data_IF_411030744080
#
_entry.id   IF_411030744080
#
_cell.length_a   1.000
_cell.length_b   1.000
_cell.length_c   1.000
_cell.angle_alpha   90.00
_cell.angle_beta   90.00
_cell.angle_gamma   90.00
#
_symmetry.space_group_name_H-M   'P 1'
#
loop_
_entity.id
_entity.type
_entity.pdbx_description
1 polymer ?
#
# COMPACT_ATOMS: atom_id res chain seq x y z
N UNK A 1 -29.60 11.21 17.89
CA UNK A 1 -29.06 11.82 19.09
C UNK A 1 -28.57 9.94 18.38
N UNK A 2 -26.34 10.56 18.20
CA UNK A 2 -25.83 11.64 17.85
C UNK A 2 -25.11 11.78 17.14
N UNK A 3 -25.23 12.73 15.96
CA UNK A 3 -24.24 12.76 14.79
C UNK A 3 -22.87 12.89 15.75
N UNK A 4 -21.84 11.65 15.56
CA UNK A 4 -20.39 12.01 16.06
C UNK A 4 -20.03 12.78 14.81
N UNK A 5 -19.50 14.08 15.08
CA UNK A 5 -18.66 14.33 13.95
C UNK A 5 -16.92 14.48 14.53
N UNK A 6 -16.84 13.40 13.82
CA UNK A 6 -15.04 12.93 14.29
C UNK A 6 -14.43 14.12 13.02
N UNK A 7 -13.78 15.24 13.69
CA UNK A 7 -12.91 16.21 13.07
C UNK A 7 -11.49 15.86 13.22
N UNK A 8 -11.03 15.05 11.95
CA UNK A 8 -9.57 14.51 12.26
C UNK A 8 -9.34 13.89 13.00
N UNK A 9 -9.01 12.40 12.02
CA UNK A 9 -8.31 11.13 12.95
C UNK A 9 -7.07 12.00 14.01
N UNK A 10 -6.18 12.74 12.90
CA UNK A 10 -5.18 13.10 13.65
C UNK A 10 -5.61 14.03 15.04
N UNK A 11 -6.77 14.29 15.09
CA UNK A 11 -6.91 15.03 16.57
C UNK A 11 -7.20 13.81 17.86
N UNK A 12 -6.93 12.97 17.40
CA UNK A 12 -7.54 11.62 18.38
C UNK A 12 -6.07 11.32 19.16
N UNK A 13 -6.47 11.56 20.90
CA UNK A 13 -6.06 10.31 22.21
C UNK A 13 -5.06 9.60 20.85
N UNK A 14 -3.89 9.06 21.44
CA UNK A 14 -3.34 7.82 21.06
C UNK A 14 -3.60 6.82 21.01
N UNK A 15 -4.56 6.31 22.52
CA UNK A 15 -5.15 5.27 23.23
C UNK A 15 -6.63 4.88 22.17
N UNK A 16 -7.30 6.35 21.48
CA UNK A 16 -8.67 6.04 21.15
C UNK A 16 -8.07 5.34 19.76
N UNK A 17 -6.80 6.10 18.57
CA UNK A 17 -7.18 5.27 17.67
C UNK A 17 -6.82 3.82 17.37
N UNK A 18 -6.01 3.54 18.71
CA UNK A 18 -5.48 1.86 18.40
C UNK A 18 -6.99 1.29 18.56
N UNK A 19 -7.79 1.81 19.06
CA UNK A 19 -9.52 1.44 19.05
C UNK A 19 -10.49 1.48 17.83
N UNK A 20 -9.88 2.11 16.91
CA UNK A 20 -10.03 2.67 16.44
C UNK A 20 -9.50 2.03 14.63
N UNK A 21 -8.62 1.53 14.42
CA UNK A 21 -7.38 1.21 13.99
C UNK A 21 -8.47 0.38 12.99
N UNK A 22 -9.74 -0.50 13.10
CA UNK A 22 -10.82 -1.09 12.34
C UNK A 22 -11.32 -0.06 11.88
N UNK A 23 -11.41 1.49 12.29
CA UNK A 23 -12.73 1.87 11.57
C UNK A 23 -12.06 3.05 10.53
N UNK A 24 -10.50 3.39 10.84
CA UNK A 24 -9.45 4.15 10.30
C UNK A 24 -9.13 3.64 8.88
N UNK A 25 -9.62 2.28 8.89
CA UNK A 25 -9.89 1.78 7.26
C UNK A 25 -10.90 2.36 6.28
N UNK A 26 -11.76 2.92 7.09
CA UNK A 26 -12.80 3.52 6.25
C UNK A 26 -12.66 4.75 6.20
N UNK A 27 -12.68 5.39 4.95
CA UNK A 27 -12.22 7.13 4.80
C UNK A 27 -12.94 8.21 5.46
N UNK A 28 -11.93 8.92 5.56
CA UNK A 28 -12.32 10.50 5.65
C UNK A 28 -13.13 11.14 4.15
N UNK A 29 -13.23 10.27 3.29
CA UNK A 29 -13.84 10.79 1.54
C UNK A 29 -15.27 9.99 1.44
N UNK A 30 -15.44 8.45 1.92
CA UNK A 30 -16.34 8.52 1.21
C UNK A 30 -17.56 8.09 2.39
N UNK A 31 -18.53 8.28 2.75
CA UNK A 31 -19.60 8.15 3.75
C UNK A 31 -20.62 6.04 3.20
N UNK A 32 -20.06 6.07 3.73
CA UNK A 32 -21.28 4.55 3.77
C UNK A 32 -22.20 4.60 4.76
N UNK A 33 -23.47 3.99 4.33
CA UNK A 33 -24.29 4.04 5.60
C UNK A 33 -24.13 2.76 6.40
N UNK A 34 -23.88 3.81 7.99
CA UNK A 34 -23.78 1.86 8.31
C UNK A 34 -24.59 0.68 8.87
N UNK A 35 -25.90 1.29 8.23
CA UNK A 35 -26.94 -0.01 8.24
C UNK A 35 -26.54 -1.09 6.98
N UNK A 36 -25.74 -0.87 5.80
CA UNK A 36 -25.22 -1.13 4.32
C UNK A 36 -24.19 -1.82 5.09
N UNK A 37 -23.50 -1.80 5.95
CA UNK A 37 -22.04 -2.89 6.41
C UNK A 37 -22.27 -4.12 7.04
N UNK A 38 -22.18 -5.19 6.28
CA UNK A 38 -21.68 -6.59 7.31
C UNK A 38 -20.30 -6.94 7.72
N UNK A 39 -20.49 -7.21 9.11
CA UNK A 39 -19.46 -7.73 9.62
C UNK A 39 -19.83 -9.06 10.23
N UNK A 40 -19.15 -10.03 9.44
CA UNK A 40 -18.96 -11.29 9.14
C UNK A 40 -17.96 -12.19 10.11
N UNK A 41 -18.31 -13.03 10.91
CA UNK A 41 -16.85 -13.80 11.61
C UNK A 41 -17.16 -15.26 10.95
N UNK A 42 -16.02 -16.26 10.97
CA UNK A 42 -15.53 -17.43 10.82
C UNK A 42 -14.53 -18.13 10.81
N UNK A 43 -15.01 -19.07 12.13
CA UNK A 43 -13.85 -19.56 12.73
C UNK A 43 -13.51 -20.98 12.06
N UNK A 44 -12.66 -21.12 11.42
CA UNK A 44 -12.46 -22.53 11.15
C UNK A 44 -11.43 -23.58 11.75
N UNK A 45 -11.69 -24.51 12.12
CA UNK A 45 -10.78 -25.13 13.40
C UNK A 45 -10.12 -26.47 12.44
N UNK A 46 -10.58 -26.51 11.34
CA UNK A 46 -10.22 -27.75 10.43
C UNK A 46 -10.04 -27.28 8.82
N UNK A 47 -8.81 -27.48 8.52
CA UNK A 47 -8.32 -27.92 6.95
C UNK A 47 -9.12 -28.41 5.48
N UNK A 48 -10.48 -28.06 6.33
CA UNK A 48 -11.67 -28.74 4.91
C UNK A 48 -12.78 -27.68 5.00
N UNK A 49 -12.62 -26.33 5.77
CA UNK A 49 -14.09 -25.42 5.40
C UNK A 49 -14.15 -25.17 3.83
N UNK A 50 -14.99 -26.03 3.70
CA UNK A 50 -15.70 -25.91 2.25
C UNK A 50 -17.09 -24.85 2.81
N UNK A 51 -17.24 -23.55 2.91
CA UNK A 51 -17.83 -22.56 2.55
C UNK A 51 -19.04 -22.56 3.13
N UNK A 52 -19.50 -23.20 4.95
CA UNK A 52 -20.45 -23.34 5.06
C UNK A 52 -21.69 -22.46 5.49
N UNK A 53 -21.23 -21.64 4.67
CA UNK A 53 -22.52 -20.21 4.56
C UNK A 53 -23.54 -20.79 3.29
N UNK A 54 -24.63 -20.80 4.21
CA UNK A 54 -26.08 -20.71 3.74
C UNK A 54 -26.26 -19.56 2.45
N UNK A 55 -26.92 -19.79 1.24
CA UNK A 55 -27.00 -18.93 0.51
C UNK A 55 -27.32 -17.22 1.62
N UNK A 56 -26.74 -16.19 0.95
CA UNK A 56 -27.14 -15.11 2.43
C UNK A 56 -27.55 -14.27 0.96
N UNK A 57 -28.89 -14.06 1.03
CA UNK A 57 -29.13 -12.85 0.03
C UNK A 57 -28.92 -11.36 1.03
N UNK A 58 -28.21 -10.66 0.59
CA UNK A 58 -28.18 -9.53 1.45
C UNK A 58 -27.85 -8.45 -0.05
N UNK A 59 -28.84 -7.89 -0.37
CA UNK A 59 -28.63 -7.45 -2.05
C UNK A 59 -28.08 -5.78 -1.65
N UNK A 60 -28.48 -4.95 -0.43
CA UNK A 60 -27.95 -3.58 0.22
C UNK A 60 -26.87 -3.21 0.50
N UNK A 61 -26.01 -4.54 0.58
CA UNK A 61 -24.69 -4.12 1.83
C UNK A 61 -23.44 -3.53 0.80
N UNK A 62 -23.36 -2.38 1.13
CA UNK A 62 -22.22 -1.78 0.50
C UNK A 62 -20.58 -1.68 1.18
N UNK A 63 -20.47 -2.24 2.48
CA UNK A 63 -19.16 -2.88 2.66
C UNK A 63 -19.47 -4.60 3.52
N UNK A 64 -18.28 -4.97 3.17
CA UNK A 64 -18.48 -6.46 3.37
C UNK A 64 -17.02 -6.66 4.11
N UNK A 65 -17.06 -6.96 5.80
CA UNK A 65 -15.97 -7.05 6.01
C UNK A 65 -15.90 -8.29 7.23
N UNK A 66 -14.81 -8.95 6.35
CA UNK A 66 -14.34 -10.75 6.99
C UNK A 66 -13.83 -10.99 7.57
N UNK A 67 -13.75 -11.20 8.93
CA UNK A 67 -12.91 -11.80 9.73
C UNK A 67 -13.00 -13.45 9.76
N UNK A 68 -11.89 -13.94 9.84
CA UNK A 68 -11.43 -15.45 9.48
C UNK A 68 -9.94 -16.03 10.59
N UNK A 69 -10.25 -17.13 11.10
CA UNK A 69 -9.35 -17.72 11.82
C UNK A 69 -9.04 -19.25 11.31
N UNK A 70 -8.14 -18.97 10.15
CA UNK A 70 -8.31 -19.94 9.58
C UNK A 70 -6.71 -20.80 9.08
N UNK A 71 -6.08 -21.20 8.40
CA UNK A 71 -4.84 -21.75 7.89
C UNK A 71 -5.22 -21.42 6.18
N UNK A 72 -6.08 -22.34 5.67
CA UNK A 72 -7.19 -22.07 4.22
C UNK A 72 -8.39 -21.62 4.42
N UNK A 73 -9.06 -20.61 3.55
CA UNK A 73 -10.27 -20.26 3.15
C UNK A 73 -10.74 -19.85 1.69
N UNK A 74 -11.75 -20.30 1.33
CA UNK A 74 -12.45 -20.44 0.36
C UNK A 74 -13.58 -19.26 0.93
N UNK A 75 -13.64 -17.75 -0.43
CA UNK A 75 -14.44 -17.25 -0.09
C UNK A 75 -15.92 -17.58 -0.75
N UNK A 76 -16.95 -16.98 0.50
CA UNK A 76 -18.32 -17.66 0.15
C UNK A 76 -18.33 -17.13 -1.52
N UNK A 77 -19.33 -18.23 -2.21
CA UNK A 77 -20.11 -17.76 -3.42
C UNK A 77 -21.03 -16.46 -3.48
N UNK A 78 -21.63 -16.63 -2.15
CA UNK A 78 -22.44 -15.21 -2.10
C UNK A 78 -21.84 -13.84 -2.49
N UNK A 79 -20.79 -13.91 -1.53
CA UNK A 79 -20.21 -12.66 -2.57
C UNK A 79 -20.27 -12.33 -3.52
N UNK A 80 -20.46 -13.16 -4.75
CA UNK A 80 -20.95 -12.71 -6.24
C UNK A 80 -22.03 -11.72 -6.48
N UNK A 81 -23.15 -12.05 -5.38
CA UNK A 81 -24.20 -12.09 -5.52
C UNK A 81 -24.76 -9.99 -5.25
N UNK A 82 -23.82 -9.51 -4.42
CA UNK A 82 -23.93 -8.64 -3.65
C UNK A 82 -23.54 -7.04 -4.54
N UNK A 83 -23.84 -6.63 -5.47
CA UNK A 83 -24.16 -6.28 -6.68
C UNK A 83 -23.81 -4.70 -6.23
N UNK A 84 -24.29 -4.46 -5.24
CA UNK A 84 -24.05 -3.00 -4.37
C UNK A 84 -22.45 -2.89 -3.65
N UNK A 85 -22.07 -3.88 -3.84
CA UNK A 85 -20.69 -4.01 -2.68
C UNK A 85 -19.76 -2.72 -3.63
N UNK A 86 -19.14 -2.05 -2.44
CA UNK A 86 -18.20 -1.33 -2.58
C UNK A 86 -16.85 -1.18 -2.11
N UNK A 87 -16.75 -2.10 -0.90
CA UNK A 87 -15.64 -2.27 -0.27
C UNK A 87 -15.73 -3.96 0.13
N UNK A 88 -14.89 -4.34 0.48
CA UNK A 88 -14.27 -6.04 0.95
C UNK A 88 -13.28 -5.53 1.51
N UNK A 89 -13.39 -6.09 2.83
CA UNK A 89 -11.97 -6.40 3.62
C UNK A 89 -11.68 -7.89 4.35
N UNK A 90 -10.59 -8.55 4.31
CA UNK A 90 -10.90 -10.13 4.29
C UNK A 90 -9.66 -9.75 5.53
N UNK A 91 -9.99 -10.16 6.72
CA UNK A 91 -8.75 -9.96 7.45
C UNK A 91 -8.74 -11.15 8.32
N UNK A 92 -7.38 -12.04 8.31
CA UNK A 92 -7.47 -13.24 9.56
C UNK A 92 -6.40 -12.78 10.73
N UNK A 93 -7.38 -13.57 11.73
CA UNK A 93 -6.77 -13.53 13.42
C UNK A 93 -5.93 -14.61 13.25
N UNK A 94 -5.89 -15.90 12.58
CA UNK A 94 -5.23 -17.06 12.92
C UNK A 94 -3.51 -16.79 12.80
N UNK A 95 -2.73 -17.41 13.53
CA UNK A 95 -1.82 -17.49 13.83
C UNK A 95 -1.29 -17.29 12.49
N UNK A 96 -1.20 -18.72 11.50
CA UNK A 96 -0.65 -18.16 10.43
C UNK A 96 -1.49 -17.32 9.00
N UNK A 97 -0.84 -16.62 7.72
CA UNK A 97 -1.47 -16.27 7.05
C UNK A 97 -2.27 -17.30 5.89
N UNK A 98 -3.45 -16.60 6.50
CA UNK A 98 -4.47 -18.11 5.84
C UNK A 98 -4.67 -17.82 4.08
N UNK A 99 -3.96 -19.00 3.63
CA UNK A 99 -4.30 -19.57 2.36
C UNK A 99 -6.26 -18.78 1.35
N UNK A 100 -6.01 -18.02 0.92
CA UNK A 100 -7.18 -17.67 0.51
C UNK A 100 -6.85 -18.18 -0.95
N UNK A 101 -8.54 -18.58 -1.58
CA UNK A 101 -9.12 -18.96 -2.67
C UNK A 101 -10.47 -18.81 -2.89
N UNK A 102 -10.45 -18.94 -4.00
CA UNK A 102 -12.01 -18.57 -4.48
C UNK A 102 -12.37 -16.96 -4.85
N UNK A 103 -10.81 -16.26 -5.01
CA UNK A 103 -11.17 -14.80 -5.47
C UNK A 103 -12.02 -14.35 -6.76
N UNK A 104 -12.27 -15.55 -7.55
CA UNK A 104 -13.24 -15.33 -8.70
C UNK A 104 -14.18 -14.78 -8.11
N UNK A 105 -15.11 -14.90 -6.84
CA UNK A 105 -16.39 -14.28 -6.67
C UNK A 105 -16.54 -12.93 -6.56
N UNK A 106 -15.27 -11.73 -6.48
CA UNK A 106 -14.68 -10.44 -6.87
C UNK A 106 -15.01 -10.31 -7.68
N UNK A 107 -14.69 -10.96 -8.79
CA UNK A 107 -15.19 -10.49 -10.71
C UNK A 107 -16.29 -9.96 -11.17
N UNK A 108 -17.44 -10.21 -10.20
CA UNK A 108 -18.81 -10.57 -10.76
C UNK A 108 -19.47 -8.95 -10.20
N UNK A 109 -18.26 -7.82 -9.11
CA UNK A 109 -18.73 -6.80 -8.66
C UNK A 109 -18.79 -5.82 -9.30
N UNK A 110 -19.22 -4.93 -9.64
CA UNK A 110 -19.05 -4.03 -10.90
C UNK A 110 -19.23 -2.31 -10.15
N UNK A 111 -19.04 -2.41 -8.74
CA UNK A 111 -19.02 -1.03 -8.19
C UNK A 111 -17.88 -1.52 -7.26
N UNK A 112 -16.88 -2.39 -7.00
CA UNK A 112 -16.31 -2.74 -5.87
C UNK A 112 -15.26 -1.71 -5.79
N UNK A 113 -15.05 -0.48 -4.78
CA UNK A 113 -13.82 0.31 -5.23
C UNK A 113 -12.58 0.15 -4.31
N UNK A 114 -12.95 -0.47 -3.48
CA UNK A 114 -11.51 -1.09 -2.20
C UNK A 114 -11.56 -2.47 -2.01
N UNK A 115 -10.19 -3.28 -2.10
CA UNK A 115 -9.49 -4.52 -1.40
C UNK A 115 -9.05 -4.34 -0.50
N UNK A 116 -9.02 -4.73 0.48
CA UNK A 116 -8.02 -5.05 1.91
C UNK A 116 -7.82 -6.30 2.05
N UNK A 117 -6.68 -7.15 1.98
CA UNK A 117 -6.12 -8.14 2.24
C UNK A 117 -5.37 -8.16 3.59
N UNK A 118 -5.75 -8.52 4.69
CA UNK A 118 -4.75 -8.35 5.99
C UNK A 118 -4.30 -10.35 6.50
N UNK A 119 -3.60 -10.52 6.94
CA UNK A 119 -2.61 -11.62 7.40
C UNK A 119 -3.21 -13.19 6.43
N UNK A 120 -3.33 -12.64 4.86
CA UNK A 120 -3.12 -13.77 3.90
C UNK A 120 -2.19 -14.16 3.24
N UNK A 121 -2.50 -15.47 2.52
CA UNK A 121 -1.55 -15.93 1.64
C UNK A 121 -2.22 -15.57 0.02
N UNK A 122 -1.56 -14.78 -0.63
CA UNK A 122 -2.33 -14.54 -2.03
C UNK A 122 -1.42 -14.68 -3.06
N UNK A 123 -1.86 -14.91 -4.62
CA UNK A 123 -0.90 -14.94 -5.72
C UNK A 123 -1.19 -13.68 -6.16
N UNK A 124 -0.58 -12.33 -6.32
CA UNK A 124 -0.68 -11.37 -7.15
C UNK A 124 -1.05 -11.19 -8.42
N UNK A 125 -0.17 -12.13 -9.13
CA UNK A 125 -0.53 -12.66 -10.65
C UNK A 125 -2.40 -12.55 -10.59
N UNK A 126 -3.06 -13.04 -9.78
CA UNK A 126 -4.53 -13.68 -9.70
C UNK A 126 -5.34 -12.04 -10.23
N UNK A 127 -4.64 -11.20 -9.26
CA UNK A 127 -5.38 -9.89 -9.14
C UNK A 127 -6.05 -8.97 -10.57
N UNK A 128 -5.33 -8.76 -11.52
CA UNK A 128 -5.11 -8.52 -13.04
C UNK A 128 -6.43 -9.53 -13.14
N UNK A 129 -6.45 -10.97 -13.40
CA UNK A 129 -7.63 -11.62 -13.98
C UNK A 129 -8.95 -11.70 -13.40
N UNK A 130 -9.41 -10.83 -12.50
CA UNK A 130 -10.30 -10.25 -11.29
C UNK A 130 -11.14 -9.45 -12.40
N UNK A 131 -10.83 -9.15 -13.35
CA UNK A 131 -11.50 -8.04 -14.23
C UNK A 131 -12.06 -6.42 -13.15
N UNK A 132 -11.31 -6.11 -11.98
CA UNK A 132 -11.91 -5.09 -11.61
C UNK A 132 -11.89 -3.37 -11.80
N UNK A 133 -12.70 -3.09 -12.63
CA UNK A 133 -12.77 -2.55 -13.35
C UNK A 133 -12.92 -0.89 -12.76
N UNK A 134 -14.01 -1.05 -12.00
CA UNK A 134 -13.93 0.05 -10.52
C UNK A 134 -12.90 0.17 -9.73
N UNK A 135 -11.96 -0.85 -9.75
CA UNK A 135 -11.16 -1.01 -8.19
C UNK A 135 -10.77 0.12 -7.99
N UNK A 136 -10.18 1.50 -6.90
CA UNK A 136 -9.44 2.42 -6.76
C UNK A 136 -8.41 2.13 -6.15
N UNK A 137 -8.72 1.27 -4.99
CA UNK A 137 -7.59 0.82 -3.88
C UNK A 137 -7.55 -0.29 -3.47
N UNK A 138 -6.13 -1.25 -3.93
CA UNK A 138 -5.88 -2.62 -3.02
C UNK A 138 -5.13 -2.09 -1.71
N UNK A 139 -5.14 -2.58 -1.09
CA UNK A 139 -4.26 -3.11 0.38
C UNK A 139 -3.80 -4.28 0.87
N UNK A 140 -2.60 -4.47 1.20
CA UNK A 140 -2.24 -5.57 1.44
C UNK A 140 -1.32 -5.46 3.05
N UNK A 141 -1.87 -5.70 3.77
CA UNK A 141 -0.85 -5.63 5.08
C UNK A 141 -0.79 -7.39 5.78
N UNK A 142 1.07 -7.58 6.31
CA UNK A 142 0.89 -8.79 6.80
C UNK A 142 0.52 -9.84 5.86
N UNK A 143 0.84 -9.76 4.56
CA UNK A 143 0.33 -10.65 3.21
C UNK A 143 1.49 -11.85 3.46
N UNK A 144 1.16 -12.76 2.91
CA UNK A 144 2.41 -13.49 2.00
C UNK A 144 2.41 -13.70 0.81
N UNK A 145 2.82 -13.08 0.07
CA UNK A 145 2.44 -13.16 -1.48
C UNK A 145 3.26 -14.14 -2.03
N UNK A 146 2.18 -15.04 -3.24
CA UNK A 146 3.18 -16.29 -3.09
C UNK A 146 3.48 -16.03 -4.72
N UNK A 147 4.45 -16.06 -4.98
CA UNK A 147 5.22 -15.64 -5.88
C UNK A 147 5.20 -16.60 -7.50
N UNK A 148 4.44 -16.50 -8.19
CA UNK A 148 4.43 -17.50 -9.65
C UNK A 148 5.13 -17.09 -10.81
N UNK A 149 6.67 -17.65 -10.85
CA UNK A 149 7.34 -17.63 -12.15
C UNK A 149 7.07 -17.45 -13.35
N UNK A 150 6.14 -16.36 -13.54
CA UNK A 150 5.85 -16.15 -15.07
C UNK A 150 5.36 -14.66 -15.31
N UNK A 151 6.41 -14.01 -16.22
CA UNK A 151 6.20 -13.45 -16.99
C UNK A 151 5.25 -13.34 -18.36
N UNK A 152 3.76 -13.88 -17.53
CA UNK A 152 2.81 -13.06 -18.17
C UNK A 152 2.38 -12.10 -18.90
N UNK A 153 2.28 -11.49 -20.18
CA UNK A 153 2.04 -10.15 -20.58
C UNK A 153 0.51 -10.55 -20.19
N UNK A 154 0.29 -9.79 -19.31
CA UNK A 154 -1.50 -9.59 -18.71
C UNK A 154 -1.65 -7.74 -19.42
N UNK A 155 -2.38 -7.96 -20.04
CA UNK A 155 -2.70 -6.21 -20.39
C UNK A 155 -3.98 -6.09 -19.05
N UNK A 156 -3.22 -5.27 -18.20
CA UNK A 156 -4.13 -4.35 -17.33
C UNK A 156 -5.33 -3.15 -17.80
N UNK A 157 -4.64 -2.90 -18.59
CA UNK A 157 -5.22 -1.47 -19.20
C UNK A 157 -6.79 -1.55 -19.18
N UNK A 158 -7.19 -2.52 -19.44
CA UNK A 158 -8.84 -2.45 -19.30
C UNK A 158 -9.33 -3.75 -17.97
N UNK A 159 -8.29 -3.89 -17.55
CA UNK A 159 -9.22 -4.38 -16.05
C UNK A 159 -9.05 -4.15 -14.57
N UNK A 160 -7.65 -2.90 -14.43
CA UNK A 160 -7.55 -1.91 -13.37
C UNK A 160 -7.74 -0.73 -13.91
N UNK A 161 -8.35 -0.15 -14.96
CA UNK A 161 -8.46 1.08 -15.23
C UNK A 161 -8.57 2.32 -14.57
N UNK A 162 -9.37 1.95 -13.50
CA UNK A 162 -9.41 3.08 -12.50
C UNK A 162 -8.51 2.91 -10.85
N UNK A 163 -7.84 1.72 -10.67
CA UNK A 163 -6.60 1.75 -9.77
C UNK A 163 -5.88 2.66 -9.21
N UNK A 164 -6.01 3.84 -8.59
CA UNK A 164 -5.22 4.67 -8.02
C UNK A 164 -4.62 4.71 -6.72
N UNK A 165 -4.74 3.84 -6.19
CA UNK A 165 -3.99 3.47 -4.71
C UNK A 165 -3.39 2.04 -4.76
N UNK A 166 -2.12 1.60 -4.46
CA UNK A 166 -1.71 0.39 -3.85
C UNK A 166 -0.69 0.50 -2.90
N UNK A 167 -1.22 -0.75 -1.25
CA UNK A 167 -0.69 -0.25 -0.52
C UNK A 167 -0.59 -1.67 -0.08
N UNK A 168 1.15 -1.81 0.35
CA UNK A 168 1.34 -2.77 0.62
C UNK A 168 2.57 -2.84 2.06
N UNK A 169 2.01 -3.90 2.75
CA UNK A 169 2.85 -3.18 4.43
C UNK A 169 2.69 -4.62 4.96
N UNK A 170 3.89 -4.44 6.06
CA UNK A 170 4.53 -5.76 6.37
C UNK A 170 4.31 -6.99 5.83
N UNK A 171 4.61 -7.09 4.18
CA UNK A 171 4.56 -7.89 3.44
C UNK A 171 5.96 -8.65 3.79
N UNK A 172 6.18 -9.49 4.43
CA UNK A 172 8.07 -9.68 4.53
C UNK A 172 8.70 -10.90 3.72
N UNK A 173 7.49 -11.72 2.81
CA UNK A 173 8.34 -12.67 1.96
C UNK A 173 8.62 -11.80 0.21
N UNK A 174 8.17 -10.01 -0.04
CA UNK A 174 8.16 -9.72 -1.05
C UNK A 174 9.50 -9.45 -1.54
N UNK A 175 9.81 -10.15 -2.61
CA UNK A 175 11.28 -10.06 -2.90
C UNK A 175 11.16 -8.37 -3.95
N UNK A 176 10.23 -8.55 -5.12
CA UNK A 176 9.83 -8.02 -5.94
C UNK A 176 8.51 -7.88 -6.28
N UNK A 177 8.01 -6.22 -6.69
CA UNK A 177 6.96 -6.08 -7.08
C UNK A 177 6.64 -6.63 -8.82
N UNK A 178 5.19 -7.24 -8.95
CA UNK A 178 4.86 -7.72 -10.31
C UNK A 178 4.58 -7.06 -11.60
N UNK A 179 5.44 -7.36 -12.71
CA UNK A 179 4.89 -6.14 -13.72
C UNK A 179 3.79 -5.44 -14.12
N UNK A 180 2.69 -6.17 -14.10
CA UNK A 180 1.51 -5.58 -14.33
C UNK A 180 1.33 -4.15 -13.33
N UNK A 181 1.70 -4.00 -12.17
CA UNK A 181 1.98 -2.63 -11.61
C UNK A 181 1.90 -1.88 -12.75
N UNK A 182 3.36 -1.88 -13.01
CA UNK A 182 4.00 -0.81 -13.34
C UNK A 182 3.21 -0.78 -14.85
N UNK A 183 2.20 -1.33 -15.20
CA UNK A 183 0.65 -0.93 -16.41
C UNK A 183 -0.21 -0.28 -15.69
N UNK A 184 -0.53 -0.13 -14.82
CA UNK A 184 -1.24 0.92 -14.34
C UNK A 184 -1.09 2.36 -14.06
N UNK A 185 -1.89 2.60 -15.57
CA UNK A 185 -1.34 4.11 -15.64
C UNK A 185 -1.88 5.18 -14.79
N UNK A 186 -3.42 4.57 -14.43
CA UNK A 186 -3.94 5.48 -13.48
C UNK A 186 -3.76 5.62 -11.87
N UNK A 187 -2.61 4.95 -11.84
CA UNK A 187 -2.25 4.60 -10.35
C UNK A 187 -1.30 6.31 -9.99
N UNK A 188 -1.85 6.97 -8.74
CA UNK A 188 -1.43 8.15 -8.07
C UNK A 188 -0.62 7.94 -7.34
N UNK A 189 -0.61 6.74 -6.12
CA UNK A 189 -0.15 6.42 -4.68
C UNK A 189 0.22 5.08 -5.14
N UNK A 190 1.37 4.47 -4.80
CA UNK A 190 2.09 3.22 -4.58
C UNK A 190 2.51 3.54 -3.44
N UNK A 191 2.23 2.71 -2.40
CA UNK A 191 3.21 2.83 -0.39
C UNK A 191 3.59 1.01 -0.76
N UNK A 192 4.63 0.91 -0.09
CA UNK A 192 5.29 -0.85 0.12
C UNK A 192 5.67 -0.18 1.47
N UNK A 193 5.81 -0.66 1.90
CA UNK A 193 6.18 -0.22 3.83
C UNK A 193 6.49 -1.72 4.58
N UNK A 194 7.56 -1.24 5.63
CA UNK A 194 8.02 -2.18 6.24
C UNK A 194 8.09 -4.45 5.35
N UNK A 195 8.78 -3.85 4.44
CA UNK A 195 8.66 -5.09 3.40
C UNK A 195 10.35 -5.39 3.37
N UNK A 196 10.92 -5.82 4.13
CA UNK A 196 12.70 -6.01 4.45
C UNK A 196 12.94 -7.21 3.78
N UNK A 197 12.38 -7.77 2.28
CA UNK A 197 13.10 -8.42 1.44
C UNK A 197 13.01 -7.72 0.32
N UNK A 198 11.86 -6.56 0.08
CA UNK A 198 12.44 -5.82 -1.34
C UNK A 198 13.77 -5.19 -1.39
N UNK A 199 13.88 -5.61 -2.67
CA UNK A 199 15.74 -5.14 -2.63
C UNK A 199 15.62 -4.57 -3.88
N UNK A 200 14.56 -4.14 -4.67
CA UNK A 200 14.95 -3.22 -6.03
C UNK A 200 13.23 -3.26 -6.27
N UNK A 201 12.96 -1.83 -7.27
CA UNK A 201 12.17 -1.69 -8.33
C UNK A 201 12.64 -1.95 -8.98
N UNK A 202 11.36 -2.24 -10.05
CA UNK A 202 11.40 -2.62 -11.63
C UNK A 202 11.52 -1.19 -12.34
N UNK A 203 12.52 -1.15 -13.07
CA UNK A 203 12.79 0.35 -14.10
C UNK A 203 11.28 0.42 -14.93
N UNK A 204 9.95 -0.30 -15.13
CA UNK A 204 9.13 -0.16 -15.34
C UNK A 204 8.08 0.44 -14.89
N UNK A 205 8.56 0.90 -13.27
CA UNK A 205 7.61 1.69 -12.39
C UNK A 205 7.92 3.13 -12.82
N UNK A 206 8.80 3.38 -13.58
CA UNK A 206 9.00 5.10 -14.07
C UNK A 206 8.07 5.43 -15.74
N UNK A 207 7.53 4.49 -15.68
CA UNK A 207 6.00 4.19 -16.80
C UNK A 207 4.76 4.41 -15.83
N UNK A 208 5.10 5.10 -14.84
CA UNK A 208 4.05 5.01 -14.11
C UNK A 208 3.39 6.72 -13.82
N UNK A 209 3.17 7.04 -15.24
CA UNK A 209 3.53 8.91 -15.67
C UNK A 209 2.50 9.54 -14.71
N UNK A 210 0.85 9.11 -13.66
CA UNK A 210 0.63 9.77 -13.07
C UNK A 210 0.64 9.39 -11.56
N UNK A 211 1.57 8.99 -11.46
CA UNK A 211 2.76 8.96 -9.97
C UNK A 211 2.90 10.34 -8.55
N UNK A 212 1.68 9.94 -7.83
CA UNK A 212 1.82 11.33 -7.27
C UNK A 212 2.83 10.65 -6.06
N UNK A 213 2.79 9.88 -5.68
CA UNK A 213 3.25 9.64 -4.11
C UNK A 213 4.12 8.52 -4.46
N UNK A 214 5.24 8.01 -4.30
CA UNK A 214 6.05 6.65 -4.17
C UNK A 214 6.47 6.90 -2.21
N UNK A 215 6.01 6.13 -2.05
CA UNK A 215 6.35 5.95 -0.15
C UNK A 215 7.07 3.99 -0.17
N UNK A 216 8.04 3.99 -0.03
CA UNK A 216 9.31 2.32 -0.11
C UNK A 216 9.66 2.50 1.57
N UNK A 217 9.16 2.71 2.61
CA UNK A 217 10.14 2.97 3.72
C UNK A 217 9.91 1.86 4.84
N UNK A 218 11.07 2.07 5.32
CA UNK A 218 11.56 0.66 6.09
C UNK A 218 11.53 -0.37 5.04
N UNK A 219 11.75 -0.49 4.42
CA UNK A 219 12.38 -1.54 3.09
C UNK A 219 13.79 -1.50 3.72
N UNK A 220 14.16 -2.23 4.45
CA UNK A 220 15.16 -2.45 4.96
C UNK A 220 16.68 -2.63 4.01
N UNK A 221 16.23 -3.53 2.78
CA UNK A 221 17.33 -3.89 1.81
C UNK A 221 16.88 -3.62 0.43
N UNK A 222 16.50 -2.34 0.22
CA UNK A 222 16.33 -2.03 -0.98
C UNK A 222 17.81 -1.05 -1.25
N UNK A 223 18.48 -1.32 -2.37
CA UNK A 223 19.70 -1.27 -2.12
C UNK A 223 19.52 -0.07 -3.46
N UNK A 224 18.76 0.36 -4.06
CA UNK A 224 18.71 1.29 -5.58
C UNK A 224 17.20 1.12 -6.07
N UNK A 225 17.22 2.98 -6.69
CA UNK A 225 15.90 2.86 -7.23
C UNK A 225 16.10 3.03 -8.50
N UNK A 226 15.32 2.95 -9.08
CA UNK A 226 15.14 2.81 -11.06
C UNK A 226 16.34 3.70 -11.32
N UNK A 227 17.02 3.66 -12.09
CA UNK A 227 17.62 4.88 -12.65
C UNK A 227 17.05 5.61 -13.67
N UNK A 228 15.58 5.85 -14.44
CA UNK A 228 14.77 6.22 -15.13
C UNK A 228 13.97 6.88 -14.02
N UNK A 229 14.05 7.31 -12.86
CA UNK A 229 13.18 7.87 -11.76
C UNK A 229 12.27 9.21 -12.43
N UNK A 230 13.21 9.83 -13.56
CA UNK A 230 12.59 11.13 -13.85
C UNK A 230 10.85 11.03 -14.96
N UNK A 231 11.10 10.11 -15.14
CA UNK A 231 10.12 9.87 -15.87
C UNK A 231 8.57 9.98 -15.04
N UNK A 232 8.96 9.72 -13.65
CA UNK A 232 7.91 10.05 -12.69
C UNK A 232 7.32 11.59 -13.04
N UNK A 233 6.98 12.61 -13.64
CA UNK A 233 7.04 13.71 -13.81
C UNK A 233 5.87 14.38 -13.28
N UNK A 234 5.03 13.51 -12.35
CA UNK A 234 4.21 13.85 -11.51
C UNK A 234 4.30 13.77 -10.24
N UNK A 235 5.32 13.16 -9.63
CA UNK A 235 5.85 12.58 -8.66
C UNK A 235 6.07 13.84 -7.61
N UNK A 236 5.65 14.10 -6.71
CA UNK A 236 5.31 15.69 -5.47
C UNK A 236 5.94 14.59 -4.13
N UNK A 237 5.75 13.47 -3.73
CA UNK A 237 6.46 12.69 -2.62
C UNK A 237 6.97 11.52 -3.41
N UNK A 238 8.35 11.77 -2.50
CA UNK A 238 9.25 10.51 -2.43
C UNK A 238 9.62 9.95 -1.16
N UNK A 239 9.31 9.19 -0.24
CA UNK A 239 9.62 8.30 0.62
C UNK A 239 10.37 7.24 0.78
N UNK A 240 11.92 7.03 1.16
CA UNK A 240 12.74 5.93 1.35
C UNK A 240 13.21 6.02 2.57
N UNK A 241 12.76 6.72 3.78
CA UNK A 241 12.84 6.11 4.92
C UNK A 241 13.04 4.86 5.09
N UNK A 242 13.94 4.85 5.82
CA UNK A 242 14.63 3.01 6.59
C UNK A 242 15.20 2.14 5.65
N UNK A 243 15.90 2.89 4.66
CA UNK A 243 16.34 2.07 3.53
C UNK A 243 17.72 2.05 3.89
N UNK A 244 18.42 1.47 4.94
CA UNK A 244 19.77 1.42 5.71
C UNK A 244 20.46 0.97 4.41
N UNK A 245 20.50 -0.16 3.07
CA UNK A 245 21.32 -0.46 2.45
C UNK A 245 21.07 0.76 1.00
N UNK A 246 20.18 1.39 0.89
CA UNK A 246 20.31 2.59 -0.19
C UNK A 246 21.22 3.17 0.11
N UNK A 247 22.31 3.16 -1.54
CA UNK A 247 23.19 3.50 -1.71
C UNK A 247 23.40 4.99 -2.23
N UNK A 248 22.70 5.08 -3.08
CA UNK A 248 22.63 6.37 -3.87
C UNK A 248 20.84 7.15 -4.32
N UNK A 249 20.69 7.90 -4.14
CA UNK A 249 19.54 8.41 -5.30
C UNK A 249 20.08 8.40 -6.79
N UNK A 250 19.38 8.35 -7.69
CA UNK A 250 19.31 8.14 -8.93
C UNK A 250 19.80 9.58 -9.46
N UNK A 251 20.67 9.42 -10.91
CA UNK A 251 21.54 10.99 -11.15
C UNK A 251 19.56 11.67 -11.74
N UNK A 252 19.08 10.95 -12.07
CA UNK A 252 18.19 11.87 -12.73
C UNK A 252 17.13 12.25 -11.44
N UNK A 253 16.91 12.15 -10.63
CA UNK A 253 16.47 12.29 -9.42
C UNK A 253 16.30 13.88 -9.53
N UNK A 254 17.47 14.53 -9.84
CA UNK A 254 17.52 16.56 -9.72
C UNK A 254 16.50 16.64 -11.17
N UNK A 255 15.35 16.00 -12.04
CA UNK A 255 14.74 16.18 -12.77
C UNK A 255 13.36 15.63 -12.67
N UNK A 256 13.34 15.43 -10.95
CA UNK A 256 11.83 15.63 -10.87
C UNK A 256 11.19 16.93 -10.41
N UNK A 257 10.70 17.68 -11.78
CA UNK A 257 10.25 19.20 -11.45
C UNK A 257 9.36 19.36 -10.58
N UNK A 258 8.52 18.40 -9.89
CA UNK A 258 6.95 18.33 -9.03
C UNK A 258 7.40 17.93 -7.93
N UNK A 259 8.87 17.53 -7.86
CA UNK A 259 9.13 16.88 -6.24
C UNK A 259 8.84 17.67 -4.98
N UNK A 260 7.83 17.67 -4.36
CA UNK A 260 7.73 18.69 -3.17
C UNK A 260 8.29 18.38 -2.14
N UNK A 261 8.35 16.94 -1.63
CA UNK A 261 8.62 16.67 -0.26
C UNK A 261 9.42 14.99 -0.86
N UNK A 262 10.98 14.91 -0.36
CA UNK A 262 11.74 13.48 0.31
C UNK A 262 11.57 13.29 1.74
N UNK A 263 10.99 12.47 1.89
CA UNK A 263 11.37 11.52 3.17
C UNK A 263 12.71 10.82 3.04
N UNK A 264 13.84 10.84 3.97
CA UNK A 264 14.81 10.05 3.91
C UNK A 264 15.25 9.76 5.42
N UNK A 265 14.49 9.48 6.05
CA UNK A 265 14.99 9.29 7.76
C UNK A 265 15.87 7.83 7.73
N UNK A 266 16.76 7.83 8.43
CA UNK A 266 17.51 6.54 8.23
C UNK A 266 18.72 5.90 6.72
N UNK A 267 18.43 6.97 6.60
CA UNK A 267 19.17 7.07 4.79
C UNK A 267 20.77 7.60 4.89
N UNK A 268 21.42 7.45 6.33
CA UNK A 268 22.64 8.10 6.24
C UNK A 268 23.97 7.65 5.34
N UNK A 269 23.71 6.21 4.98
CA UNK A 269 24.66 6.19 3.71
C UNK A 269 24.41 6.21 2.46
N UNK A 270 23.19 7.01 2.13
CA UNK A 270 22.52 7.35 1.02
C UNK A 270 23.34 8.44 0.39
N UNK A 271 24.42 8.57 -0.99
CA UNK A 271 24.76 9.19 -1.81
C UNK A 271 23.70 10.08 -2.57
N UNK A 272 23.98 11.43 -2.17
CA UNK A 272 22.76 12.62 -3.17
C UNK A 272 23.44 12.95 -4.36
N UNK A 273 23.21 12.33 -5.61
CA UNK A 273 23.50 12.98 -6.91
C UNK A 273 23.83 14.53 -7.21
N UNK A 274 25.09 15.39 -7.79
CA UNK A 274 24.75 16.93 -7.77
C UNK A 274 23.68 17.25 -7.96
N UNK A 275 22.92 16.46 -9.09
CA UNK A 275 21.45 17.01 -10.10
C UNK A 275 20.76 17.13 -8.80
N UNK A 276 20.46 16.50 -7.75
CA UNK A 276 19.13 17.00 -6.75
C UNK A 276 19.25 18.84 -6.62
N UNK A 277 20.37 19.54 -6.77
CA UNK A 277 20.30 21.04 -6.81
C UNK A 277 20.01 21.83 -7.72
N UNK A 278 19.36 21.04 -8.75
CA UNK A 278 18.30 21.45 -9.82
C UNK A 278 17.09 20.93 -9.74
N UNK A 279 16.26 20.86 -8.34
CA UNK A 279 14.90 20.64 -7.41
C UNK A 279 14.94 21.35 -6.98
N UNK A 280 13.28 21.95 -7.28
CA UNK A 280 13.01 23.79 -6.95
C UNK A 280 12.56 23.84 -5.80
N UNK A 281 11.12 23.37 -5.13
CA UNK A 281 10.52 23.82 -3.76
C UNK A 281 10.44 22.57 -3.41
N UNK A 282 11.86 22.04 -2.47
CA UNK A 282 11.70 20.80 -1.96
C UNK A 282 12.16 21.04 -0.53
N UNK A 283 10.93 20.18 0.16
CA UNK A 283 11.34 20.30 1.48
C UNK A 283 12.21 18.42 1.67
N UNK A 284 12.68 18.41 2.53
CA UNK A 284 13.59 17.17 2.94
C UNK A 284 13.31 16.57 4.32
N UNK A 285 12.96 15.88 4.69
CA UNK A 285 12.18 15.30 5.85
C UNK A 285 13.38 14.43 6.25
N UNK A 286 14.20 14.06 7.51
CA UNK A 286 15.31 13.68 7.49
C UNK A 286 15.90 13.51 8.95
N UNK A 287 16.60 12.71 9.68
CA UNK A 287 17.48 12.57 10.78
C UNK A 287 18.68 13.66 10.69
N UNK A 288 19.35 13.71 11.52
CA UNK A 288 20.66 14.68 11.56
C UNK A 288 21.71 14.83 10.99
N UNK A 289 21.74 13.12 11.09
CA UNK A 289 22.84 12.98 10.06
C UNK A 289 22.80 13.11 8.42
N UNK A 290 21.88 12.29 8.24
CA UNK A 290 21.32 12.59 6.73
C UNK A 290 21.13 13.75 6.41
N UNK A 291 20.53 14.65 7.24
CA UNK A 291 20.41 16.78 7.12
C UNK A 291 21.70 16.77 6.76
N UNK A 292 23.12 16.21 7.41
CA UNK A 292 23.93 17.15 6.94
C UNK A 292 24.63 17.30 5.43
N UNK A 293 24.57 15.81 4.44
CA UNK A 293 24.36 15.87 3.70
C UNK A 293 23.43 16.93 2.33
N UNK A 294 22.38 17.20 2.68
CA UNK A 294 21.82 17.77 2.36
C UNK A 294 22.08 19.17 2.67
N UNK A 295 22.50 20.00 3.85
CA UNK A 295 22.84 21.10 3.94
C UNK A 295 24.09 21.43 3.03
N UNK A 296 24.87 20.62 2.64
CA UNK A 296 25.40 21.11 1.36
C UNK A 296 25.14 21.70 0.01
N UNK A 297 24.04 21.50 -0.05
CA UNK A 297 22.70 22.05 -1.45
C UNK A 297 22.40 23.42 -0.90
N UNK A 298 22.29 23.40 0.33
CA UNK A 298 21.14 25.28 0.72
C UNK A 298 21.97 26.22 -0.14
N UNK A 299 23.21 26.34 -0.38
CA UNK A 299 23.60 27.32 -1.01
C UNK A 299 23.46 27.80 -2.27
N UNK A 300 23.01 26.48 -3.44
CA UNK A 300 22.18 26.09 -4.65
C UNK A 300 20.95 25.79 -4.46
N UNK A 301 20.24 25.44 -4.03
CA UNK A 301 19.03 25.53 -3.69
C UNK A 301 18.56 26.75 -2.86
N UNK A 302 17.19 27.52 -3.10
CA UNK A 302 17.12 28.66 -2.34
C UNK A 302 15.83 28.13 -1.48
N UNK A 303 15.09 27.39 -1.91
CA UNK A 303 13.73 26.90 -1.52
C UNK A 303 13.54 25.62 -0.88
N UNK A 304 15.10 25.02 -0.37
CA UNK A 304 15.27 23.78 -0.11
C UNK A 304 15.11 24.24 1.63
N UNK A 305 14.03 23.48 2.30
CA UNK A 305 13.78 23.22 3.46
C UNK A 305 13.98 21.84 4.36
N UNK A 306 14.67 21.74 5.25
CA UNK A 306 15.30 20.40 5.97
C UNK A 306 14.36 20.22 7.21
N UNK A 307 13.21 19.35 7.10
CA UNK A 307 12.86 19.32 8.63
C UNK A 307 13.28 17.91 9.07
N UNK A 308 14.20 18.67 10.45
CA UNK A 308 14.69 17.23 10.90
C UNK A 308 13.75 17.13 11.71
N UNK A 309 13.67 15.66 12.07
CA UNK A 309 12.69 14.70 12.63
C UNK A 309 13.36 14.14 13.49
N UNK A 310 13.08 13.54 14.77
CA UNK A 310 13.87 13.39 15.98
C UNK A 310 13.41 11.50 15.59
N UNK A 311 14.40 10.89 15.94
CA UNK A 311 14.38 9.27 15.77
C UNK A 311 13.88 9.30 17.55
N UNK A 312 12.80 9.45 17.46
CA UNK A 312 11.63 8.19 18.65
C UNK A 312 11.89 7.22 18.46
N UNK A 313 12.89 6.68 18.85
CA UNK A 313 13.16 5.15 19.11
C UNK A 313 11.93 4.47 19.47
N UNK A 314 10.96 4.12 18.62
CA UNK A 314 10.22 3.21 18.77
C UNK A 314 10.17 2.07 19.57
N UNK A 315 10.47 2.07 20.85
CA UNK A 315 10.78 0.60 21.16
C UNK A 315 9.50 -0.73 21.21
N UNK A 316 9.22 -0.01 20.40
CA UNK A 316 7.50 -1.55 19.47
C UNK A 316 8.50 -2.29 18.66
N UNK A 317 9.81 -1.86 17.90
CA UNK A 317 10.50 -2.86 17.02
C UNK A 317 10.77 -3.97 18.13
N UNK A 318 10.73 -3.91 19.56
CA UNK A 318 11.37 -4.97 20.45
C UNK A 318 10.63 -5.99 20.58
N UNK A 319 8.72 -5.44 19.86
CA UNK A 319 7.86 -6.36 20.43
C UNK A 319 7.57 -7.37 19.06
N UNK A 320 8.59 -7.47 18.63
CA UNK A 320 8.79 -8.26 16.97
C UNK A 320 9.40 -9.46 17.17
N UNK A 321 10.27 -9.83 18.73
CA UNK A 321 11.08 -10.60 18.86
C UNK A 321 10.73 -11.80 19.74
#
# INVERSE_FOLDING_TARGET
>A
MDLISIQSFDALPHNLRECFLDMSSFLEDQRIIASTIIDLWSECYDDSFSSGWGEMDCPNVEALVLHLSSSNYALPNFIATMKKLKVVFIINHGLDPAKLTNLSCLSSLPNLKRIRFEKVSITLLEIPQLQLISLEKLSLSLCHVVETATETEIDVSQTLQSLQEIDIDYCYNLVDLPYWISQVVSLKKLSVTNCNKLCRLLEAICDLRNLEILRLSCCSNLIELPETIEKLNNLRFLDVSGGFQLKKLPLETGNLQKLEMISMKDCYRCELPDSVKNLKNLEVKCDEETAFSWKRFKPKMKNLTITEEETEHNLNLLLLF
#
